data_IF_117973406692
#
_entry.id   IF_117973406692
#
_cell.length_a   1.000
_cell.length_b   1.000
_cell.length_c   1.000
_cell.angle_alpha   90.00
_cell.angle_beta   90.00
_cell.angle_gamma   90.00
#
_symmetry.space_group_name_H-M   'P 1'
#
loop_
_entity.id
_entity.type
_entity.pdbx_description
1 polymer ?
#
# COMPACT_ATOMS: atom_id res chain seq x y z
N UNK A 1 7.23 13.47 9.24
CA UNK A 1 7.68 12.40 8.45
C UNK A 1 8.28 11.57 9.44
N UNK A 2 7.96 10.06 8.60
CA UNK A 2 8.36 8.44 9.26
C UNK A 2 9.63 8.20 8.59
N UNK A 3 10.38 8.93 7.82
CA UNK A 3 11.63 8.42 7.22
C UNK A 3 10.82 6.95 6.27
N UNK A 4 9.71 6.77 5.45
CA UNK A 4 9.17 5.78 4.83
C UNK A 4 9.99 5.80 3.76
N UNK A 5 10.42 4.60 2.88
CA UNK A 5 11.00 4.89 1.38
C UNK A 5 10.34 5.24 0.51
N UNK A 6 8.78 4.76 0.35
CA UNK A 6 7.71 5.48 -0.67
C UNK A 6 6.17 4.51 -0.12
N UNK A 7 5.13 5.33 -0.64
CA UNK A 7 4.34 4.55 -0.49
C UNK A 7 3.44 4.94 -1.66
N UNK A 8 2.38 4.21 -2.26
CA UNK A 8 0.83 4.24 -3.28
C UNK A 8 0.14 3.86 -2.85
N UNK A 9 -1.02 5.26 -3.14
CA UNK A 9 -2.19 5.27 -2.98
C UNK A 9 -3.17 5.26 -3.79
N UNK A 10 -4.10 4.42 -3.18
CA UNK A 10 -5.35 4.15 -4.50
C UNK A 10 -6.66 4.66 -3.99
N UNK A 11 -7.44 4.90 -4.66
CA UNK A 11 -9.66 5.04 -4.14
C UNK A 11 -9.62 4.82 -5.02
N UNK A 12 -10.63 3.55 -4.20
CA UNK A 12 -11.53 2.72 -5.03
C UNK A 12 -13.29 3.25 -4.80
N UNK A 13 -13.27 2.53 -5.94
CA UNK A 13 -15.34 3.18 -5.97
C UNK A 13 -16.18 2.07 -5.38
N UNK A 14 -15.80 0.91 -4.61
CA UNK A 14 -16.18 -0.27 -4.02
C UNK A 14 -15.13 -1.02 -3.25
N UNK A 15 -15.40 -1.13 -1.67
CA UNK A 15 -14.79 -1.96 -0.91
C UNK A 15 -15.62 -2.73 -0.01
N UNK A 16 -15.01 -3.60 0.53
CA UNK A 16 -15.70 -4.87 1.17
C UNK A 16 -15.21 -5.62 2.55
N UNK A 17 -15.89 -5.72 3.50
CA UNK A 17 -15.36 -5.93 4.75
C UNK A 17 -16.12 -6.15 6.25
N UNK A 18 -15.63 -6.36 7.32
CA UNK A 18 -16.47 -6.82 8.51
C UNK A 18 -17.38 -5.85 8.99
N UNK A 19 -17.21 -4.11 8.76
CA UNK A 19 -18.13 -2.92 8.58
C UNK A 19 -18.58 -2.99 7.79
N UNK A 20 -19.94 -3.77 7.71
CA UNK A 20 -20.64 -2.90 5.71
C UNK A 20 -19.92 -3.43 4.45
N UNK A 21 -20.69 -3.34 3.60
CA UNK A 21 -20.20 -3.36 2.10
C UNK A 21 -20.53 -1.91 2.01
N UNK A 22 -19.55 -1.12 2.20
CA UNK A 22 -19.01 0.02 1.45
C UNK A 22 -19.05 -0.07 0.26
N UNK A 23 -20.48 0.46 -0.54
CA UNK A 23 -20.87 1.03 -1.53
C UNK A 23 -20.37 2.44 -1.85
N UNK A 24 -19.77 2.42 -2.95
CA UNK A 24 -18.81 3.67 -3.32
C UNK A 24 -19.96 3.46 -4.60
N UNK A 25 -20.97 3.37 -4.55
CA UNK A 25 -22.38 3.71 -5.70
C UNK A 25 -23.89 2.89 -4.90
N UNK A 26 -24.37 3.30 -4.01
CA UNK A 26 -25.81 3.31 -4.28
C UNK A 26 -26.26 3.41 -5.30
N UNK A 27 -26.55 2.45 -6.52
CA UNK A 27 -26.66 2.42 -8.21
C UNK A 27 -28.36 3.02 -7.99
N UNK A 28 -28.65 3.72 -6.93
CA UNK A 28 -30.27 3.73 -6.82
C UNK A 28 -30.34 5.04 -6.11
N UNK A 29 -29.85 6.00 -5.59
CA UNK A 29 -30.19 7.23 -5.51
C UNK A 29 -28.60 8.54 -5.43
N UNK A 30 -28.41 8.43 -6.72
CA UNK A 30 -27.62 9.72 -6.61
C UNK A 30 -26.29 10.50 -6.17
N UNK A 31 -25.90 10.06 -4.93
CA UNK A 31 -25.76 10.15 -4.20
C UNK A 31 -23.69 9.25 -4.01
N UNK A 32 -22.95 9.99 -4.27
CA UNK A 32 -21.40 9.90 -4.34
C UNK A 32 -21.59 10.02 -2.59
N UNK A 33 -20.92 8.59 -2.44
CA UNK A 33 -20.48 8.34 -0.68
C UNK A 33 -19.06 9.24 -0.73
N UNK A 34 -18.98 10.31 0.12
CA UNK A 34 -17.67 10.99 0.14
C UNK A 34 -16.47 10.12 0.59
N UNK A 35 -17.08 8.83 1.53
CA UNK A 35 -16.31 8.03 2.61
C UNK A 35 -15.84 6.61 1.18
N UNK A 36 -15.21 6.83 0.31
CA UNK A 36 -14.31 5.94 -0.68
C UNK A 36 -13.34 5.29 0.03
N UNK A 37 -13.53 3.87 -0.02
CA UNK A 37 -12.40 3.37 0.02
C UNK A 37 -11.03 3.41 -0.22
N UNK A 38 -9.91 3.59 0.68
CA UNK A 38 -8.25 4.12 0.12
C UNK A 38 -7.58 2.36 0.88
N UNK A 39 -6.76 2.56 -0.56
CA UNK A 39 -5.34 1.62 -0.25
C UNK A 39 -4.64 2.18 0.04
N UNK A 40 -3.47 2.36 0.57
CA UNK A 40 -1.89 2.27 0.76
C UNK A 40 -1.42 1.13 0.74
N UNK A 41 -0.48 1.28 -0.35
CA UNK A 41 1.07 0.19 -0.32
C UNK A 41 1.61 0.81 -0.17
N UNK A 42 2.52 0.15 0.85
CA UNK A 42 3.79 1.14 1.64
C UNK A 42 5.06 -0.39 1.00
N UNK A 43 6.39 0.08 0.55
CA UNK A 43 6.93 -0.57 0.35
C UNK A 43 8.20 -0.18 1.19
N UNK A 44 8.49 -1.05 2.15
CA UNK A 44 10.07 -0.83 2.95
C UNK A 44 10.45 -1.79 3.93
N UNK A 45 11.60 -1.50 4.55
CA UNK A 45 12.07 -2.78 5.21
C UNK A 45 11.08 -3.13 6.50
N UNK A 46 11.27 -4.13 6.93
CA UNK A 46 10.56 -4.92 7.96
C UNK A 46 10.21 -4.17 9.23
N UNK A 47 11.46 -3.82 9.87
CA UNK A 47 11.38 -3.18 11.27
C UNK A 47 10.72 -1.78 11.11
N UNK A 48 10.41 -1.37 10.04
CA UNK A 48 9.47 0.39 10.19
C UNK A 48 8.28 0.05 9.93
N UNK A 49 7.85 -1.22 8.83
CA UNK A 49 6.87 -1.67 8.39
C UNK A 49 5.71 -2.31 9.56
N UNK A 50 6.52 -2.86 10.76
CA UNK A 50 6.10 -3.46 12.09
C UNK A 50 5.87 -2.17 12.94
N UNK A 51 6.65 -0.93 12.97
CA UNK A 51 6.34 0.11 13.59
C UNK A 51 5.38 1.13 12.85
N UNK A 52 5.25 0.64 11.86
CA UNK A 52 4.07 1.88 11.29
C UNK A 52 2.76 1.28 11.81
N UNK A 53 2.48 -0.01 12.04
CA UNK A 53 1.46 -1.39 12.00
C UNK A 53 1.43 -1.25 13.76
N UNK A 54 1.81 -0.58 14.02
CA UNK A 54 1.36 -0.56 15.37
C UNK A 54 0.90 0.47 15.54
N UNK A 55 1.39 1.72 15.00
CA UNK A 55 1.01 3.36 14.98
C UNK A 55 -0.71 3.20 14.46
N UNK A 56 -0.45 2.54 13.14
CA UNK A 56 -1.70 2.35 12.23
C UNK A 56 -2.52 1.90 12.88
N UNK A 57 -2.43 0.95 13.59
CA UNK A 57 -3.25 0.15 14.66
C UNK A 57 -4.38 1.59 16.01
N UNK A 58 -3.59 2.02 16.03
CA UNK A 58 -3.84 3.27 17.46
C UNK A 58 -4.72 4.37 16.81
N UNK A 59 -4.38 4.38 15.01
CA UNK A 59 -5.02 5.56 14.39
C UNK A 59 -6.67 4.80 13.89
N UNK A 60 -6.31 3.62 13.34
CA UNK A 60 -7.76 2.88 12.49
C UNK A 60 -8.70 2.29 13.98
N UNK A 61 -8.09 1.84 14.95
CA UNK A 61 -8.54 1.24 16.12
C UNK A 61 -8.82 -0.21 15.42
N UNK A 62 -10.41 -0.18 15.58
CA UNK A 62 -11.24 -1.65 14.89
C UNK A 62 -10.77 -1.75 13.86
N UNK A 63 -10.92 -0.87 13.16
CA UNK A 63 -11.30 -1.09 11.44
C UNK A 63 -10.26 -0.53 10.27
N UNK A 64 -10.39 -1.37 9.16
CA UNK A 64 -9.53 -1.38 8.28
C UNK A 64 -9.07 -2.76 7.99
N UNK A 65 -7.94 -3.24 6.89
CA UNK A 65 -6.99 -4.20 6.91
C UNK A 65 -5.55 -3.92 6.82
N UNK A 66 -4.76 -4.57 7.73
CA UNK A 66 -3.60 -4.49 7.10
C UNK A 66 -3.05 -5.87 6.58
N UNK A 67 -2.06 -6.19 5.57
CA UNK A 67 -1.45 -7.56 5.02
C UNK A 67 -0.22 -6.73 4.84
N UNK A 68 0.66 -7.48 5.38
CA UNK A 68 1.84 -7.96 5.21
C UNK A 68 2.40 -8.91 3.98
N UNK A 69 3.12 -8.36 3.36
CA UNK A 69 3.52 -9.18 1.96
C UNK A 69 5.06 -9.00 1.53
N UNK A 70 5.77 -10.32 1.52
CA UNK A 70 7.67 -10.11 1.45
C UNK A 70 7.52 -9.46 -0.33
N UNK A 71 8.22 -8.22 -0.35
CA UNK A 71 8.45 -8.01 -1.67
C UNK A 71 9.91 -8.09 -2.09
N UNK A 72 10.42 -8.48 -3.46
CA UNK A 72 11.40 -7.79 -3.86
C UNK A 72 11.51 -6.31 -4.79
N UNK A 73 12.18 -5.66 -4.24
CA UNK A 73 12.28 -4.64 -5.20
C UNK A 73 13.47 -4.40 -5.90
N UNK A 74 13.30 -4.05 -7.30
CA UNK A 74 14.32 -3.56 -8.56
C UNK A 74 14.03 -2.48 -8.77
N UNK A 75 14.71 -1.66 -8.73
CA UNK A 75 15.29 -0.25 -8.78
C UNK A 75 15.89 -0.36 -10.88
N UNK A 76 14.73 0.71 -11.62
CA UNK A 76 15.25 0.53 -13.03
C UNK A 76 15.64 2.42 -13.14
N UNK A 77 16.96 2.12 -13.67
CA UNK A 77 17.00 3.79 -14.63
C UNK A 77 17.68 4.70 -13.42
N UNK A 78 18.22 4.27 -12.38
CA UNK A 78 19.19 4.87 -11.38
C UNK A 78 20.51 4.19 -11.71
N UNK A 79 21.00 4.76 -12.53
CA UNK A 79 22.77 4.33 -12.85
C UNK A 79 23.24 5.38 -12.68
N UNK A 80 23.40 5.18 -10.62
CA UNK A 80 23.91 5.76 -9.94
C UNK A 80 25.37 4.64 -9.44
N UNK A 81 25.88 4.85 -10.43
CA UNK A 81 27.95 4.92 -10.50
C UNK A 81 27.62 3.88 -9.15
N UNK A 82 27.74 2.37 -9.51
CA UNK A 82 29.02 1.73 -8.88
C UNK A 82 28.55 -0.25 -10.17
N UNK A 83 29.52 0.33 -10.89
CA UNK A 83 29.51 -0.52 -12.80
C UNK A 83 29.80 -2.31 -11.83
N UNK A 84 29.33 -2.85 -11.22
CA UNK A 84 29.23 -4.04 -10.97
C UNK A 84 27.86 -5.11 -10.74
N UNK A 85 27.19 -4.52 -10.34
CA UNK A 85 25.35 -5.23 -10.00
C UNK A 85 24.89 -5.53 -11.54
N UNK A 86 25.14 -4.95 -12.51
CA UNK A 86 23.70 -5.01 -13.43
C UNK A 86 24.18 -6.06 -14.42
N UNK A 87 25.49 -7.08 -14.12
CA UNK A 87 25.67 -8.20 -15.05
C UNK A 87 24.94 -9.67 -14.32
N UNK A 88 24.31 -9.28 -13.24
CA UNK A 88 24.02 -10.86 -12.82
C UNK A 88 22.84 -10.64 -12.24
N UNK A 89 21.84 -9.79 -12.78
CA UNK A 89 20.35 -10.26 -12.78
C UNK A 89 19.90 -11.17 -13.94
N UNK A 90 19.34 -12.41 -13.49
CA UNK A 90 18.91 -13.72 -14.04
C UNK A 90 17.95 -12.98 -15.22
N UNK A 91 17.86 -13.35 -16.37
CA UNK A 91 16.83 -12.97 -17.59
C UNK A 91 15.34 -13.44 -16.52
N UNK A 92 14.51 -12.70 -16.31
CA UNK A 92 12.82 -12.48 -16.21
C UNK A 92 12.22 -13.46 -16.55
N UNK A 93 11.89 -14.42 -16.02
CA UNK A 93 11.10 -15.58 -16.68
C UNK A 93 10.09 -15.27 -17.75
#
# INVERSE_FOLDING_TARGET
>A
QRGMAGATVFKTDVGFGHTEPKAGSSHFSGRVSDDVPVIIEIIDGVHKLESFAQEARQLLGWRGLMALFPVRVLHYGEDTADGDAARNLPPNP
#
